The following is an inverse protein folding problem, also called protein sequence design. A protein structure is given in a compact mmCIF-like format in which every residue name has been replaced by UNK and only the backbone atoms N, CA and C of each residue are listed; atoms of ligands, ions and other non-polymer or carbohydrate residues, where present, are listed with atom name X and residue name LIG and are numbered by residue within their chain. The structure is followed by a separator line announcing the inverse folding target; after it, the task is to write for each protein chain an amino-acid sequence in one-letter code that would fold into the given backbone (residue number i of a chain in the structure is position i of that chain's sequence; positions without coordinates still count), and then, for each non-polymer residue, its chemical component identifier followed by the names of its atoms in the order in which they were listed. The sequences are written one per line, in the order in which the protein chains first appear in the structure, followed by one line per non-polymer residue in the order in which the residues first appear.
data_IF_656661446710
#
_entry.id   IF_656661446710
#
_cell.length_a   1.000
_cell.length_b   1.000
_cell.length_c   1.000
_cell.angle_alpha   90.00
_cell.angle_beta   90.00
_cell.angle_gamma   90.00
#
_symmetry.space_group_name_H-M   'P 1'
#
loop_
_entity.id
_entity.type
_entity.pdbx_description
1 polymer ?
#
# COMPACT_ATOMS: atom_id res chain seq x y z
N UNK A 1 18.20 -6.56 55.05
CA UNK A 1 17.69 -5.28 54.65
C UNK A 1 17.85 -5.79 52.60
N UNK A 2 18.80 -6.43 52.18
CA UNK A 2 19.20 -7.19 50.64
C UNK A 2 17.54 -6.78 50.32
N UNK A 3 16.63 -7.96 50.84
CA UNK A 3 15.75 -7.78 49.53
C UNK A 3 15.51 -6.96 48.81
N UNK A 4 14.79 -5.89 49.48
CA UNK A 4 13.59 -4.67 49.67
C UNK A 4 14.32 -3.89 48.05
N UNK A 5 15.56 -3.95 48.34
CA UNK A 5 16.79 -3.30 47.03
C UNK A 5 16.36 -4.03 45.60
N UNK A 6 16.02 -5.68 45.80
CA UNK A 6 16.27 -6.28 44.69
C UNK A 6 14.81 -6.23 43.68
N UNK A 7 13.95 -6.39 44.77
CA UNK A 7 12.55 -6.02 44.59
C UNK A 7 12.40 -4.83 43.45
N UNK A 8 12.86 -3.99 44.39
CA UNK A 8 12.45 -2.22 43.38
C UNK A 8 13.51 -2.28 41.97
N UNK A 9 14.72 -2.71 41.79
CA UNK A 9 15.08 -2.39 40.66
C UNK A 9 14.52 -3.56 39.54
N UNK A 10 13.92 -4.61 39.58
CA UNK A 10 12.92 -5.42 39.13
C UNK A 10 12.43 -4.77 38.39
N UNK A 11 11.06 -4.21 39.09
CA UNK A 11 9.71 -3.41 38.83
C UNK A 11 10.31 -2.41 37.80
N UNK A 12 11.90 -1.44 38.29
CA UNK A 12 11.81 -0.97 37.15
C UNK A 12 12.59 -1.51 35.57
N UNK A 13 13.03 -2.47 35.98
CA UNK A 13 13.72 -3.08 34.81
C UNK A 13 12.10 -3.60 33.74
N UNK A 14 11.08 -4.08 34.84
CA UNK A 14 10.14 -4.20 33.88
C UNK A 14 9.24 -3.03 33.31
N UNK A 15 9.00 -1.76 34.28
CA UNK A 15 8.53 -0.38 33.68
C UNK A 15 9.63 0.14 31.99
N UNK A 16 10.15 -0.06 32.23
CA UNK A 16 11.72 -0.19 31.08
C UNK A 16 11.26 -0.62 29.57
N UNK A 17 10.94 -2.29 30.18
CA UNK A 17 10.62 -2.89 29.26
C UNK A 17 9.09 -2.95 28.35
N UNK A 18 8.12 -2.40 29.44
CA UNK A 18 6.71 -2.50 28.75
C UNK A 18 6.89 -1.07 28.14
N UNK A 19 7.83 -0.02 28.41
CA UNK A 19 7.71 1.38 28.05
C UNK A 19 8.29 0.87 26.49
N UNK A 20 9.63 0.63 26.51
CA UNK A 20 10.26 0.19 25.01
C UNK A 20 9.20 -0.74 24.35
N UNK A 21 8.70 -1.19 24.64
CA UNK A 21 7.62 -2.29 24.40
C UNK A 21 6.30 -1.61 23.07
N UNK A 22 6.35 -0.90 24.41
CA UNK A 22 4.93 0.22 24.07
C UNK A 22 5.59 1.49 22.89
N UNK A 23 6.68 1.93 22.88
CA UNK A 23 7.48 3.10 22.19
C UNK A 23 7.29 1.72 20.49
N UNK A 24 8.00 0.86 20.50
CA UNK A 24 8.00 0.01 19.27
C UNK A 24 6.64 -0.51 18.63
N UNK A 25 5.62 -1.31 19.55
CA UNK A 25 4.23 -1.28 18.93
C UNK A 25 3.75 0.36 18.14
N UNK A 26 4.08 1.49 18.86
CA UNK A 26 3.28 2.44 18.34
C UNK A 26 4.79 2.60 16.98
N UNK A 27 5.60 2.21 17.47
CA UNK A 27 6.35 2.96 15.84
C UNK A 27 6.53 1.70 14.86
N UNK A 28 5.97 0.66 14.86
CA UNK A 28 6.15 -0.36 14.16
C UNK A 28 5.64 -0.43 12.52
N UNK A 29 4.65 0.62 12.41
CA UNK A 29 3.93 0.77 10.93
C UNK A 29 4.95 1.69 10.36
N UNK A 30 5.72 2.56 10.76
CA UNK A 30 6.63 3.82 10.44
C UNK A 30 7.93 3.02 9.97
N UNK A 31 8.26 2.18 11.22
CA UNK A 31 9.43 1.44 11.11
C UNK A 31 9.25 0.57 9.63
N UNK A 32 8.33 -0.23 9.52
CA UNK A 32 7.85 -1.00 8.73
C UNK A 32 8.05 -0.23 6.72
N UNK A 33 7.51 0.97 7.05
CA UNK A 33 7.08 1.93 6.05
C UNK A 33 8.30 2.26 5.56
N UNK A 34 9.74 3.02 6.21
CA UNK A 34 11.02 3.32 6.05
C UNK A 34 11.61 2.22 5.34
N UNK A 35 11.73 1.12 6.15
CA UNK A 35 12.87 -0.19 6.07
C UNK A 35 12.40 -1.24 5.07
N UNK A 36 10.84 -1.06 4.67
CA UNK A 36 10.69 -1.86 4.22
C UNK A 36 10.66 -1.96 2.60
N UNK A 37 9.89 -2.83 1.69
CA UNK A 37 10.44 -2.83 0.50
C UNK A 37 10.26 -1.52 -0.36
N UNK A 38 11.19 -1.60 -1.41
CA UNK A 38 10.83 -0.38 -2.20
C UNK A 38 9.72 0.30 -2.67
N UNK A 39 9.08 1.58 -1.90
CA UNK A 39 8.09 2.12 -2.35
C UNK A 39 8.36 3.19 -3.45
N UNK A 40 7.40 3.83 -4.26
CA UNK A 40 7.43 4.96 -4.72
C UNK A 40 7.35 5.93 -4.06
N UNK A 41 8.01 7.21 -3.94
CA UNK A 41 7.60 8.71 -3.46
C UNK A 41 6.96 9.12 -4.70
N UNK A 42 6.26 10.57 -4.55
CA UNK A 42 5.13 11.17 -5.53
C UNK A 42 6.49 11.86 -6.24
N UNK A 43 7.64 12.55 -6.08
CA UNK A 43 9.10 12.61 -6.73
C UNK A 43 9.40 11.63 -7.70
N UNK A 44 9.62 10.58 -6.91
CA UNK A 44 10.14 9.21 -7.83
C UNK A 44 9.13 8.87 -8.79
N UNK A 45 7.66 8.75 -8.34
CA UNK A 45 6.92 8.58 -9.26
C UNK A 45 6.77 9.48 -10.44
N UNK A 46 7.08 10.61 -10.84
CA UNK A 46 6.44 11.71 -11.17
C UNK A 46 8.18 11.36 -12.83
N UNK A 47 9.54 11.34 -11.53
CA UNK A 47 10.57 10.95 -12.77
C UNK A 47 10.56 9.51 -13.32
N UNK A 48 9.71 9.10 -12.81
CA UNK A 48 9.60 7.13 -13.43
C UNK A 48 8.60 7.41 -14.70
N UNK A 49 7.65 8.44 -14.10
CA UNK A 49 6.30 8.40 -15.14
C UNK A 49 6.95 9.28 -16.31
N UNK A 50 7.69 9.87 -16.35
CA UNK A 50 8.34 10.76 -17.47
C UNK A 50 9.31 9.87 -18.33
N UNK A 51 10.42 9.56 -17.59
CA UNK A 51 11.29 8.83 -17.93
C UNK A 51 10.62 7.46 -18.96
N UNK A 52 9.31 6.93 -18.67
CA UNK A 52 8.39 5.84 -19.17
C UNK A 52 9.11 4.15 -18.29
N UNK A 53 9.89 4.46 -17.39
CA UNK A 53 10.60 3.38 -16.18
C UNK A 53 8.84 3.11 -15.76
N UNK A 54 7.93 3.43 -15.21
CA UNK A 54 7.00 3.42 -14.35
C UNK A 54 6.70 1.66 -15.25
N UNK A 55 6.23 2.29 -16.37
CA UNK A 55 5.42 1.40 -17.30
C UNK A 55 5.92 0.14 -17.35
N UNK A 56 7.23 -0.20 -17.77
CA UNK A 56 8.21 -1.39 -17.37
C UNK A 56 7.66 -1.93 -15.60
N UNK A 57 7.76 -1.49 -15.33
CA UNK A 57 7.26 -1.45 -13.54
C UNK A 57 6.17 -1.95 -13.55
N UNK A 58 4.94 -1.96 -14.24
CA UNK A 58 3.94 -2.00 -14.53
C UNK A 58 3.51 -3.18 -15.26
N UNK A 59 4.15 -3.67 -16.07
CA UNK A 59 4.57 -4.36 -17.01
C UNK A 59 4.80 -5.56 -15.89
N UNK A 60 5.67 -5.64 -14.63
CA UNK A 60 6.05 -6.89 -14.09
C UNK A 60 5.30 -7.14 -12.89
N UNK A 61 3.96 -5.80 -12.57
CA UNK A 61 3.00 -6.24 -11.11
C UNK A 61 1.82 -6.26 -12.37
N UNK A 62 1.46 -6.09 -13.40
CA UNK A 62 0.26 -5.85 -14.21
C UNK A 62 -0.08 -7.34 -15.07
N UNK A 63 -1.51 -7.66 -14.85
CA UNK A 63 -2.28 -8.53 -15.44
C UNK A 63 -2.29 -7.60 -17.09
N UNK A 64 -1.49 -8.69 -18.01
CA UNK A 64 -2.00 -8.04 -19.47
C UNK A 64 -1.53 -6.16 -19.94
N UNK A 65 -0.75 -5.95 -19.28
CA UNK A 65 -0.76 -4.45 -19.59
C UNK A 65 -0.68 -4.46 -21.09
N UNK A 66 0.67 -5.37 -22.09
CA UNK A 66 1.27 -5.43 -23.45
C UNK A 66 0.58 -5.06 -24.19
N UNK A 67 -0.69 -5.54 -24.31
CA UNK A 67 -2.24 -5.26 -24.96
C UNK A 67 -2.91 -3.56 -25.00
N UNK A 68 -2.68 -3.23 -23.57
CA UNK A 68 -3.17 -1.55 -23.77
C UNK A 68 -2.41 -0.87 -22.93
N UNK A 69 -1.46 -1.06 -23.35
CA UNK A 69 -0.46 -0.04 -22.90
C UNK A 69 -0.45 0.96 -23.64
N UNK A 70 -0.68 1.41 -24.58
CA UNK A 70 -0.57 2.59 -25.39
C UNK A 70 -2.26 3.81 -24.86
N UNK A 71 -2.94 3.04 -24.96
CA UNK A 71 -3.84 3.65 -24.45
C UNK A 71 -3.92 3.89 -22.99
N UNK A 72 -3.08 3.36 -22.01
CA UNK A 72 -3.01 3.43 -20.44
C UNK A 72 -2.23 4.22 -20.48
N UNK A 73 -0.79 4.94 -21.60
CA UNK A 73 0.00 5.84 -21.26
C UNK A 73 -0.95 7.72 -21.12
N UNK A 74 -2.10 7.15 -21.72
CA UNK A 74 -3.08 8.40 -21.44
C UNK A 74 -3.91 8.75 -20.16
N UNK A 75 -3.72 7.87 -19.54
CA UNK A 75 -4.90 7.53 -17.92
C UNK A 75 -3.65 8.51 -16.98
N UNK A 76 -4.64 8.64 -15.94
CA UNK A 76 -3.94 9.39 -14.69
C UNK A 76 -3.19 8.20 -13.94
N UNK A 77 -1.99 8.26 -13.75
CA UNK A 77 -1.16 8.22 -12.72
C UNK A 77 -1.63 8.92 -11.31
N UNK A 78 -1.36 7.78 -10.17
CA UNK A 78 -1.75 8.41 -8.66
C UNK A 78 -0.92 7.77 -8.17
N UNK A 79 -0.75 8.08 -6.64
CA UNK A 79 0.02 7.67 -5.11
C UNK A 79 -0.82 8.30 -4.25
N UNK A 80 -0.68 7.51 -3.12
CA UNK A 80 -1.19 8.44 -1.64
C UNK A 80 -0.10 8.95 -0.90
N UNK A 81 -0.17 10.43 -0.86
CA UNK A 81 -0.07 11.10 -0.10
C UNK A 81 0.87 10.76 1.39
N UNK A 82 0.19 9.60 2.18
CA UNK A 82 0.49 9.16 3.74
C UNK A 82 0.55 7.99 3.57
N UNK A 83 1.13 7.34 4.54
CA UNK A 83 0.96 5.80 5.37
C UNK A 83 -0.65 6.06 6.47
N UNK A 84 -1.55 5.17 5.93
CA UNK A 84 -3.14 5.03 6.79
C UNK A 84 -3.10 4.14 7.32
N UNK A 85 -3.69 4.59 8.86
CA UNK A 85 -4.03 3.16 9.51
C UNK A 85 -5.33 2.77 9.02
N UNK A 86 -5.50 1.69 8.24
CA UNK A 86 -7.30 1.21 8.34
C UNK A 86 -8.47 0.70 8.91
N UNK A 87 -8.24 -0.77 9.50
CA UNK A 87 -8.55 -1.19 10.67
C UNK A 87 -7.98 -2.47 11.44
N UNK A 88 -8.18 -2.96 12.35
CA UNK A 88 -7.71 -3.95 13.12
C UNK A 88 -6.44 -4.44 13.10
N UNK A 89 -5.38 -3.32 13.28
CA UNK A 89 -4.20 -3.40 12.98
C UNK A 89 -3.38 -3.52 11.46
N UNK A 90 -4.42 -3.28 10.35
CA UNK A 90 -4.04 -3.42 9.22
C UNK A 90 -3.70 -1.64 8.98
N UNK A 91 -2.53 -1.76 8.15
CA UNK A 91 -2.05 -0.62 7.69
C UNK A 91 -1.82 -0.06 5.81
N UNK A 92 -2.43 0.94 5.13
CA UNK A 92 -1.96 0.90 4.00
C UNK A 92 -0.49 1.67 4.12
N UNK A 93 0.32 1.26 3.22
CA UNK A 93 1.70 1.81 3.12
C UNK A 93 1.63 2.44 1.98
N UNK A 94 1.19 1.69 0.92
CA UNK A 94 1.32 2.34 -0.40
C UNK A 94 0.16 1.99 -1.01
N UNK A 95 -0.67 2.74 -1.99
CA UNK A 95 -1.46 3.12 -2.68
C UNK A 95 -0.93 3.49 -4.14
N UNK A 96 -0.73 3.24 -5.10
CA UNK A 96 -0.63 3.66 -6.36
C UNK A 96 -1.31 2.80 -7.86
N UNK A 97 -1.48 3.67 -8.83
CA UNK A 97 -2.17 2.96 -9.88
C UNK A 97 -2.47 3.65 -11.08
N UNK A 98 -3.08 3.63 -11.80
CA UNK A 98 -3.63 4.10 -13.06
C UNK A 98 -4.98 4.07 -13.20
N UNK A 99 -5.95 5.49 -13.38
CA UNK A 99 -6.89 5.28 -13.81
C UNK A 99 -8.08 4.22 -14.65
N UNK A 100 -9.11 4.08 -14.62
CA UNK A 100 -9.81 3.19 -15.42
C UNK A 100 -9.58 1.76 -15.78
N UNK A 101 -7.64 1.53 -14.78
CA UNK A 101 -7.55 0.31 -15.24
C UNK A 101 -6.67 -0.38 -13.90
N UNK A 102 -5.82 -0.74 -13.17
CA UNK A 102 -5.33 -1.10 -12.19
C UNK A 102 -4.78 -0.49 -10.99
N UNK A 103 -5.08 -0.54 -9.58
CA UNK A 103 -4.82 0.00 -8.62
C UNK A 103 -3.81 -1.34 -7.57
N UNK A 104 -2.31 -1.16 -6.93
CA UNK A 104 -1.51 -1.66 -6.15
C UNK A 104 -1.54 -1.49 -5.02
N UNK A 105 -2.08 -2.22 -4.08
CA UNK A 105 -2.08 -1.79 -3.00
C UNK A 105 -1.08 -2.66 -2.14
N UNK A 106 0.02 -1.84 -1.14
CA UNK A 106 1.32 -2.66 -0.17
C UNK A 106 0.49 -2.56 1.17
N UNK A 107 -0.04 -3.57 1.87
CA UNK A 107 -0.65 -3.39 3.19
C UNK A 107 0.05 -3.77 4.02
N UNK A 108 0.54 -3.71 5.58
CA UNK A 108 0.70 -4.09 6.34
C UNK A 108 -0.18 -4.57 7.75
N UNK A 109 -0.27 -5.62 8.07
CA UNK A 109 -0.82 -5.74 9.37
C UNK A 109 0.22 -6.04 10.30
N UNK A 110 -0.01 -5.68 11.44
CA UNK A 110 0.75 -5.82 12.58
C UNK A 110 0.87 -7.25 13.03
N UNK A 111 -0.15 -7.98 12.85
CA UNK A 111 0.27 -9.92 13.52
C UNK A 111 -0.01 -10.20 11.85
N UNK A 112 0.83 -11.59 12.31
CA UNK A 112 0.57 -12.41 10.88
C UNK A 112 -0.33 -12.44 10.24
N UNK A 113 -1.13 -12.93 9.27
CA UNK A 113 -2.46 -13.05 8.36
C UNK A 113 -2.11 -14.23 8.05
N UNK A 114 -3.43 -15.06 8.88
CA UNK A 114 -3.60 -16.23 8.51
C UNK A 114 -4.92 -16.35 7.00
N UNK A 115 -4.59 -17.31 6.67
CA UNK A 115 -5.19 -17.77 4.88
C UNK A 115 -6.41 -17.28 5.04
N UNK A 116 -7.69 -17.24 5.66
CA UNK A 116 -8.92 -17.05 6.23
C UNK A 116 -8.99 -15.53 6.00
N UNK A 117 -7.81 -14.53 7.17
CA UNK A 117 -8.23 -13.20 7.42
C UNK A 117 -7.78 -12.72 5.54
N UNK A 118 -6.79 -13.73 5.24
CA UNK A 118 -6.04 -12.75 3.74
C UNK A 118 -7.12 -13.23 2.82
N UNK A 119 -8.08 -14.12 2.47
CA UNK A 119 -8.73 -14.38 1.61
C UNK A 119 -10.10 -13.67 2.08
N UNK A 120 -10.60 -13.40 3.54
CA UNK A 120 -11.70 -12.55 3.43
C UNK A 120 -11.17 -11.03 3.23
N UNK A 121 -9.89 -10.30 3.15
CA UNK A 121 -9.85 -9.62 2.87
C UNK A 121 -9.81 -9.03 1.30
N UNK A 122 -9.21 -10.45 0.53
CA UNK A 122 -9.20 -10.00 -1.05
C UNK A 122 -10.99 -10.27 -1.03
N UNK A 123 -11.68 -10.78 -1.04
CA UNK A 123 -13.04 -10.60 -1.32
C UNK A 123 -14.21 -9.71 -1.13
N UNK A 124 -13.63 -9.00 0.26
CA UNK A 124 -14.13 -7.54 0.87
C UNK A 124 -13.99 -6.45 0.33
N UNK A 125 -12.59 -6.35 -0.30
CA UNK A 125 -11.97 -5.27 -0.90
C UNK A 125 -12.12 -4.92 -2.19
N UNK A 126 -12.83 -3.26 -2.07
CA UNK A 126 -13.23 -2.94 -3.42
C UNK A 126 -12.67 -1.38 -3.83
N UNK A 127 -12.04 -0.36 -4.14
CA UNK A 127 -12.15 0.47 -4.70
C UNK A 127 -13.87 1.14 -5.23
N UNK A 128 -13.99 2.12 -4.54
CA UNK A 128 -15.41 3.05 -5.12
C UNK A 128 -15.10 3.45 -6.57
N UNK A 129 -16.18 3.46 -7.20
CA UNK A 129 -16.30 3.77 -8.92
C UNK A 129 -15.42 2.92 -9.62
N UNK A 130 -15.00 1.90 -9.53
CA UNK A 130 -14.12 0.63 -10.41
C UNK A 130 -15.25 0.21 -11.01
N UNK A 131 -15.29 0.05 -12.44
CA UNK A 131 -16.29 -1.07 -12.81
C UNK A 131 -15.62 -2.46 -12.65
N UNK A 132 -17.27 -3.18 -11.66
CA UNK A 132 -17.46 -4.19 -11.02
C UNK A 132 -17.02 -5.51 -12.59
N UNK A 133 -17.07 -4.76 -13.76
CA UNK A 133 -17.36 -6.12 -15.23
C UNK A 133 -15.93 -6.13 -15.62
N UNK A 134 -14.48 -5.56 -15.23
CA UNK A 134 -13.17 -5.65 -15.34
C UNK A 134 -13.16 -6.74 -14.41
N UNK A 135 -12.93 -8.13 -15.01
CA UNK A 135 -12.02 -9.29 -14.08
C UNK A 135 -10.85 -8.85 -14.06
N UNK A 136 -10.30 -8.50 -13.01
CA UNK A 136 -8.89 -8.20 -12.35
C UNK A 136 -8.88 -9.05 -11.41
N UNK A 137 -8.29 -10.16 -11.94
CA UNK A 137 -8.02 -11.52 -10.81
C UNK A 137 -7.18 -11.05 -9.85
N UNK A 138 -7.81 -10.75 -8.73
CA UNK A 138 -7.10 -9.97 -7.52
C UNK A 138 -5.65 -11.05 -7.40
N UNK A 139 -4.72 -10.50 -7.75
CA UNK A 139 -3.80 -11.67 -6.89
C UNK A 139 -2.99 -11.00 -5.62
N UNK A 140 -3.26 -11.44 -4.78
CA UNK A 140 -1.89 -11.49 -3.65
C UNK A 140 -0.64 -11.70 -4.20
N UNK A 141 0.56 -11.33 -4.16
CA UNK A 141 1.63 -12.27 -3.74
C UNK A 141 1.14 -13.32 -2.37
N UNK A 142 1.28 -14.70 -3.00
CA UNK A 142 1.08 -15.74 -2.47
C UNK A 142 1.73 -16.29 -0.74
N UNK A 143 2.40 -15.45 -0.50
CA UNK A 143 2.89 -15.41 0.97
C UNK A 143 3.21 -13.94 1.03
N UNK A 144 2.42 -13.86 2.70
CA UNK A 144 2.88 -12.58 3.08
C UNK A 144 4.11 -12.53 3.95
N UNK A 145 4.95 -11.40 3.39
CA UNK A 145 6.18 -11.49 3.11
C UNK A 145 6.38 -10.76 5.19
N UNK A 146 6.90 -12.21 6.11
CA UNK A 146 6.77 -11.69 7.19
C UNK A 146 7.91 -11.00 7.59
N UNK A 147 7.93 -9.81 8.29
CA UNK A 147 8.67 -8.97 9.14
C UNK A 147 8.27 -8.13 10.30
N UNK A 148 8.66 -8.26 11.25
CA UNK A 148 8.36 -7.34 12.24
C UNK A 148 7.63 -7.79 13.16
N UNK A 149 7.10 -9.11 13.29
CA UNK A 149 5.87 -9.35 13.89
C UNK A 149 4.40 -9.71 12.80
N UNK A 150 4.97 -8.87 11.99
CA UNK A 150 4.16 -8.05 10.99
C UNK A 150 3.34 -8.91 9.70
N UNK A 151 3.14 -8.95 8.89
CA UNK A 151 2.90 -9.74 7.48
C UNK A 151 2.44 -8.03 6.71
N UNK A 152 2.97 -8.63 5.38
CA UNK A 152 2.87 -7.35 3.90
C UNK A 152 1.72 -8.24 3.60
N UNK A 153 0.96 -7.40 2.66
CA UNK A 153 -0.20 -8.11 1.61
C UNK A 153 0.18 -7.21 0.29
N UNK A 154 0.68 -7.88 -0.58
CA UNK A 154 0.38 -7.20 -1.76
C UNK A 154 -1.49 -7.60 -2.84
N UNK A 155 -1.89 -6.26 -2.68
CA UNK A 155 -3.20 -6.23 -3.67
C UNK A 155 -3.13 -5.45 -4.75
N UNK A 156 -4.02 -6.22 -6.05
CA UNK A 156 -4.02 -5.68 -6.82
C UNK A 156 -5.68 -5.41 -7.49
N UNK A 157 -6.41 -4.21 -7.42
CA UNK A 157 -8.16 -3.87 -7.79
C UNK A 157 -8.04 -3.32 -8.84
N UNK A 158 -9.39 -3.29 -9.47
CA UNK A 158 -9.43 -2.76 -10.51
C UNK A 158 -9.55 -0.89 -9.88
N UNK A 159 -8.89 -0.26 -10.87
CA UNK A 159 -9.10 1.77 -10.52
C UNK A 159 -10.27 2.26 -11.19
N UNK A 160 -10.91 3.20 -10.22
CA UNK A 160 -11.48 4.21 -10.39
C UNK A 160 -11.51 4.52 -11.57
N UNK A 161 -12.62 4.63 -12.37
CA UNK A 161 -12.59 5.60 -13.74
C UNK A 161 -12.64 6.65 -13.60
N UNK A 162 -13.07 7.93 -12.60
CA UNK A 162 -11.88 9.27 -12.13
C UNK A 162 -11.49 9.00 -10.84
N UNK A 163 -10.17 9.60 -11.01
CA UNK A 163 -9.44 10.23 -10.12
C UNK A 163 -9.62 11.36 -9.35
N UNK A 164 -10.25 11.71 -8.65
CA UNK A 164 -9.66 13.13 -7.50
C UNK A 164 -8.62 13.01 -7.14
N UNK A 165 -8.75 14.15 -6.16
CA UNK A 165 -7.49 14.00 -4.97
C UNK A 165 -7.91 12.87 -3.72
N UNK A 166 -9.20 12.24 -3.98
CA UNK A 166 -9.44 11.21 -2.83
C UNK A 166 -9.82 10.01 -3.58
N UNK A 167 -9.42 9.03 -3.82
CA UNK A 167 -9.58 7.89 -3.95
C UNK A 167 -10.91 7.09 -2.48
N UNK A 168 -12.08 6.19 -2.81
CA UNK A 168 -12.57 5.73 -1.23
C UNK A 168 -12.22 3.97 -1.47
N UNK A 169 -11.79 3.54 -0.23
CA UNK A 169 -11.01 1.95 -0.53
C UNK A 169 -12.31 1.77 0.54
N UNK A 170 -13.20 0.45 -0.20
CA UNK A 170 -14.15 -0.08 0.67
C UNK A 170 -13.10 -1.46 1.50
N UNK A 171 -13.76 -1.51 2.76
CA UNK A 171 -13.38 -3.04 3.01
C UNK A 171 -14.21 -3.70 4.17
N UNK A 172 -14.92 -4.77 4.43
CA UNK A 172 -16.03 -5.54 5.04
C UNK A 172 -17.07 -4.32 4.92
N UNK A 173 -17.50 -3.63 3.97
CA UNK A 173 -18.75 -2.58 3.72
C UNK A 173 -18.11 -1.66 4.46
N UNK A 174 -17.38 -0.49 4.82
CA UNK A 174 -16.99 0.18 5.20
C UNK A 174 -15.99 1.08 4.49
N UNK A 175 -15.44 2.23 4.15
CA UNK A 175 -15.33 3.33 3.18
C UNK A 175 -14.16 3.99 4.11
N UNK A 176 -13.45 4.09 3.22
CA UNK A 176 -12.27 4.77 3.63
C UNK A 176 -11.59 5.58 2.50
N UNK A 177 -11.33 7.05 2.99
CA UNK A 177 -10.88 7.86 2.07
C UNK A 177 -9.20 7.79 2.28
N UNK A 178 -8.90 7.59 0.94
CA UNK A 178 -7.37 7.88 0.84
C UNK A 178 -7.07 8.66 -0.05
N UNK A 179 -6.16 10.08 0.69
CA UNK A 179 -5.70 11.34 0.07
C UNK A 179 -4.75 10.57 -0.79
N UNK A 180 -5.18 11.04 -2.24
CA UNK A 180 -3.86 10.79 -3.07
C UNK A 180 -3.24 12.21 -4.17
N UNK A 181 -2.38 11.77 -4.42
CA UNK A 181 -1.75 12.83 -5.70
C UNK A 181 -1.27 12.17 -6.91
N UNK A 182 -1.74 13.19 -8.03
CA UNK A 182 -2.27 12.69 -9.60
C UNK A 182 -0.69 13.23 -10.01
N UNK A 183 0.02 12.20 -11.27
CA UNK A 183 0.73 13.17 -11.81
C UNK A 183 0.14 13.50 -13.69
N UNK A 184 0.10 15.18 -13.30
CA UNK A 184 -0.42 15.74 -14.07
C UNK A 184 0.01 15.46 -15.58
N UNK A 185 -0.59 14.67 -16.53
CA UNK A 185 -0.59 15.01 -18.16
C UNK A 185 0.65 14.19 -18.43
N UNK A 186 0.41 12.62 -18.59
CA UNK A 186 1.29 11.33 -18.71
C UNK A 186 1.65 11.74 -20.28
N UNK A 187 0.55 11.80 -20.91
CA UNK A 187 0.80 11.80 -22.22
C UNK A 187 1.62 12.95 -23.07
N UNK A 188 1.47 13.77 -22.58
CA UNK A 188 2.30 15.65 -23.14
C UNK A 188 3.93 15.30 -22.99
N UNK A 189 4.18 14.44 -21.74
CA UNK A 189 5.69 14.34 -21.16
C UNK A 189 6.20 13.16 -22.10
N UNK A 190 5.58 12.47 -22.13
CA UNK A 190 5.81 10.81 -22.96
C UNK A 190 6.15 10.94 -24.57
N UNK A 191 5.15 11.52 -25.24
CA UNK A 191 5.45 11.89 -26.70
C UNK A 191 6.73 12.94 -27.19
N UNK A 192 6.55 13.80 -26.16
CA UNK A 192 7.86 14.96 -26.54
C UNK A 192 9.12 14.49 -25.90
N UNK A 193 9.37 13.20 -25.83
CA UNK A 193 10.76 12.47 -25.66
C UNK A 193 10.86 11.15 -27.05
N UNK A 194 10.16 11.16 -27.58
CA UNK A 194 9.98 10.21 -29.06
C UNK A 194 10.43 10.61 -30.43
N UNK A 195 10.62 12.10 -30.21
CA UNK A 195 10.74 13.19 -31.24
C UNK A 195 11.81 13.64 -30.90
#
# INVERSE_FOLDING_TARGET
RGMKGKKKNVIKVIIVLLVIGGIFYFAQPWIVYYTGPPRWTYERLCQSVQSGSYWNSARGRALDVDGHLDELKTETVFLNKKIQKLENGLYLLQCDGISEWQTWLVLFNRYPISDAKRDFLLDTMKLKGSDDNVNVEMKSSSYPDERFFGAYLYVVLPSPMQIDDTITLEIDGKEIDIEVETVPDVSENYLRKQG
#
